data_IF_669328408402
#
_entry.id   IF_669328408402
#
_cell.length_a   1.000
_cell.length_b   1.000
_cell.length_c   1.000
_cell.angle_alpha   90.00
_cell.angle_beta   90.00
_cell.angle_gamma   90.00
#
_symmetry.space_group_name_H-M   'P 1'
#
loop_
_entity.id
_entity.type
_entity.pdbx_description
1 polymer ?
#
# COMPACT_ATOMS: atom_id res chain seq x y z
N UNK A 1 -0.65 -11.27 1.77
CA UNK A 1 0.56 -10.84 3.39
C UNK A 1 0.24 -11.62 4.47
N UNK A 2 0.49 -11.40 5.30
CA UNK A 2 0.48 -12.63 7.08
C UNK A 2 0.77 -11.60 7.87
N UNK A 3 -0.10 -11.31 9.02
CA UNK A 3 0.84 -10.30 9.68
C UNK A 3 0.89 -11.67 10.84
N UNK A 4 2.23 -11.29 12.28
CA UNK A 4 2.55 -11.79 12.75
C UNK A 4 3.60 -11.17 13.94
N UNK A 5 3.26 -11.54 15.05
CA UNK A 5 3.25 -11.18 16.55
C UNK A 5 4.67 -11.47 16.93
N UNK A 6 6.10 -12.98 16.32
CA UNK A 6 6.77 -13.54 16.49
C UNK A 6 6.90 -14.71 15.37
N UNK A 7 7.68 -15.08 15.25
CA UNK A 7 7.86 -16.70 14.81
C UNK A 7 7.77 -16.69 13.20
N UNK A 8 7.87 -15.79 12.50
CA UNK A 8 7.93 -15.40 11.17
C UNK A 8 8.81 -16.35 10.26
N UNK A 9 9.57 -17.24 10.31
CA UNK A 9 10.30 -18.66 9.91
C UNK A 9 9.41 -19.77 9.60
N UNK A 10 9.23 -20.40 11.11
CA UNK A 10 7.56 -21.35 11.22
C UNK A 10 6.58 -21.12 10.67
N UNK A 11 6.37 -19.92 10.47
CA UNK A 11 5.05 -20.13 9.77
C UNK A 11 5.05 -20.11 8.12
N UNK A 12 6.05 -19.24 7.88
CA UNK A 12 6.81 -19.42 6.48
C UNK A 12 6.81 -20.96 6.05
N UNK A 13 7.18 -21.79 7.15
CA UNK A 13 7.57 -23.35 6.43
C UNK A 13 6.21 -24.46 6.32
N UNK A 14 5.22 -23.68 7.62
CA UNK A 14 3.96 -24.23 7.57
C UNK A 14 2.90 -23.67 6.31
N UNK A 15 3.02 -22.42 5.86
CA UNK A 15 2.83 -22.24 4.92
C UNK A 15 2.77 -22.89 3.61
N UNK A 16 4.05 -22.77 3.50
CA UNK A 16 5.00 -23.99 2.24
C UNK A 16 4.00 -25.08 2.32
N UNK A 17 4.30 -25.99 3.46
CA UNK A 17 4.02 -27.42 3.34
C UNK A 17 2.17 -27.15 2.96
N UNK A 18 1.38 -26.36 3.62
CA UNK A 18 0.17 -26.53 3.27
C UNK A 18 -0.20 -25.71 2.05
N UNK A 19 0.09 -25.27 1.07
CA UNK A 19 0.37 -24.35 -0.40
C UNK A 19 0.81 -25.68 -0.90
N UNK A 20 1.84 -26.74 -0.65
CA UNK A 20 2.74 -27.57 -1.30
C UNK A 20 1.42 -29.02 -1.46
N UNK A 21 0.92 -29.12 -0.67
CA UNK A 21 -0.69 -30.13 -0.16
C UNK A 21 -1.79 -29.54 -1.52
N UNK A 22 -1.82 -28.21 -1.77
CA UNK A 22 -2.65 -27.81 -2.92
C UNK A 22 -1.99 -27.93 -3.93
N UNK A 23 -1.06 -28.32 -4.56
CA UNK A 23 -0.01 -28.14 -5.62
C UNK A 23 0.60 -26.55 -6.01
N UNK A 24 1.01 -25.87 -4.60
CA UNK A 24 1.05 -24.45 -5.30
C UNK A 24 2.78 -24.35 -4.10
N UNK A 25 2.95 -23.26 -5.03
CA UNK A 25 4.85 -23.02 -4.31
C UNK A 25 5.09 -21.96 -4.41
N UNK A 26 5.58 -20.96 -3.29
CA UNK A 26 5.67 -19.63 -2.69
C UNK A 26 6.91 -19.07 -3.52
N UNK A 27 6.62 -18.22 -4.53
CA UNK A 27 8.28 -17.74 -5.38
C UNK A 27 8.77 -16.99 -4.05
N UNK A 28 9.90 -17.18 -4.54
CA UNK A 28 10.97 -17.07 -3.63
C UNK A 28 11.31 -15.69 -3.63
N UNK A 29 11.43 -15.10 -5.01
CA UNK A 29 11.60 -13.63 -4.76
C UNK A 29 10.65 -12.67 -3.98
N UNK A 30 9.07 -12.81 -4.10
CA UNK A 30 8.22 -11.96 -3.97
C UNK A 30 7.70 -12.69 -2.16
N UNK A 31 8.50 -13.63 -1.82
CA UNK A 31 7.92 -13.95 -0.28
C UNK A 31 8.85 -13.59 0.71
N UNK A 32 8.74 -12.57 1.72
CA UNK A 32 10.36 -12.23 2.56
C UNK A 32 9.04 -11.65 4.19
N UNK A 33 9.98 -12.06 4.56
CA UNK A 33 9.71 -11.66 6.45
C UNK A 33 10.26 -10.50 6.53
N UNK A 34 9.24 -9.08 6.85
CA UNK A 34 9.65 -8.17 7.30
C UNK A 34 9.55 -7.32 8.51
N UNK A 35 10.18 -7.07 9.09
CA UNK A 35 10.38 -6.25 10.33
C UNK A 35 8.89 -4.79 10.28
N UNK A 36 7.67 -4.87 10.87
CA UNK A 36 6.96 -3.86 10.87
C UNK A 36 8.15 -2.55 10.77
N UNK A 37 8.45 -2.20 11.66
CA UNK A 37 9.23 -1.29 12.35
C UNK A 37 10.10 -0.67 10.75
N UNK A 38 10.57 -1.56 10.15
CA UNK A 38 11.23 -1.03 8.84
C UNK A 38 10.12 -0.27 7.68
N UNK A 39 8.72 -0.96 8.04
CA UNK A 39 8.06 -0.98 7.10
C UNK A 39 7.95 -2.20 5.74
N UNK A 40 6.73 -1.77 5.20
CA UNK A 40 6.58 -2.40 4.03
C UNK A 40 5.29 -2.07 2.75
N UNK A 41 5.72 -2.29 1.80
CA UNK A 41 4.33 -1.66 1.08
C UNK A 41 3.82 -3.35 0.56
N UNK A 42 2.12 -2.76 0.82
CA UNK A 42 0.51 -3.91 0.53
C UNK A 42 -0.34 -3.42 -0.25
N UNK A 43 -0.76 -3.96 -1.36
CA UNK A 43 -1.77 -3.61 -2.52
C UNK A 43 -1.56 -2.28 -2.30
N UNK A 44 -0.36 -1.27 -2.76
CA UNK A 44 -0.15 -0.03 -3.25
C UNK A 44 -0.69 1.11 -1.64
N UNK A 45 -0.16 0.33 -1.31
CA UNK A 45 -0.31 1.38 0.76
C UNK A 45 0.75 0.71 1.59
N UNK A 46 1.94 2.06 1.80
CA UNK A 46 2.86 1.43 2.74
C UNK A 46 2.94 1.79 4.24
N UNK A 47 2.77 1.12 5.14
CA UNK A 47 2.71 0.18 6.28
C UNK A 47 3.82 0.41 7.13
N UNK A 48 4.10 1.53 8.44
CA UNK A 48 4.80 1.34 9.33
C UNK A 48 4.68 1.34 10.87
N UNK A 49 5.25 0.60 11.40
CA UNK A 49 5.06 0.73 12.94
C UNK A 49 6.02 1.85 13.44
N UNK A 50 5.50 2.27 13.83
CA UNK A 50 5.98 3.81 14.67
C UNK A 50 5.87 4.08 16.13
N UNK A 51 6.96 4.48 17.52
CA UNK A 51 6.84 5.09 18.46
C UNK A 51 6.09 5.94 18.16
N UNK A 52 4.85 6.26 19.33
CA UNK A 52 4.15 6.69 19.53
C UNK A 52 4.72 8.59 20.85
N UNK A 53 4.68 9.01 20.16
CA UNK A 53 5.72 10.47 20.89
C UNK A 53 4.11 11.11 21.82
N UNK A 54 3.01 10.56 21.55
CA UNK A 54 2.06 11.20 22.58
C UNK A 54 2.26 11.12 24.10
N UNK A 55 2.53 12.06 25.32
CA UNK A 55 2.61 11.59 26.77
C UNK A 55 1.48 10.71 26.92
N UNK A 56 0.08 11.14 26.74
CA UNK A 56 -0.83 10.18 27.18
C UNK A 56 -1.66 9.35 26.87
N UNK A 57 -1.12 8.59 25.57
CA UNK A 57 -1.02 7.76 24.61
C UNK A 57 -1.41 6.70 25.27
N UNK A 58 -2.27 5.52 25.28
CA UNK A 58 -2.37 4.32 25.63
C UNK A 58 -1.86 3.68 24.51
N UNK A 59 -1.52 3.36 23.89
CA UNK A 59 -0.78 3.09 22.79
C UNK A 59 0.69 3.76 22.70
N UNK A 60 1.63 2.70 22.43
CA UNK A 60 3.43 2.90 22.80
C UNK A 60 3.65 2.66 21.31
N UNK A 61 3.29 2.07 20.34
CA UNK A 61 3.32 2.28 18.98
C UNK A 61 2.29 1.91 18.01
N UNK A 62 2.10 2.91 16.94
CA UNK A 62 0.60 3.14 16.25
C UNK A 62 1.41 2.60 14.81
N UNK A 63 0.93 1.72 14.32
CA UNK A 63 1.07 1.88 12.41
C UNK A 63 0.38 2.94 11.88
N UNK A 64 1.45 3.83 11.46
CA UNK A 64 1.10 4.86 10.08
C UNK A 64 1.44 3.85 8.84
N UNK A 65 -0.01 4.51 7.88
CA UNK A 65 -0.47 3.75 6.50
C UNK A 65 -0.32 5.31 5.87
N UNK A 66 0.16 5.24 4.60
CA UNK A 66 0.03 6.28 3.50
C UNK A 66 0.50 5.57 2.36
N UNK A 67 0.18 6.22 1.05
CA UNK A 67 0.46 5.51 -0.14
C UNK A 67 1.91 5.22 -0.63
N UNK A 68 1.82 4.16 -1.13
CA UNK A 68 3.43 3.57 -1.55
C UNK A 68 3.84 4.52 -2.26
N UNK A 69 5.24 4.70 -2.68
CA UNK A 69 6.08 5.22 -3.40
C UNK A 69 5.76 5.01 -5.06
N UNK A 70 5.42 3.63 -5.14
CA UNK A 70 5.23 2.82 -6.54
C UNK A 70 3.60 3.30 -6.90
N UNK A 71 2.77 3.46 -6.05
CA UNK A 71 1.24 3.92 -6.09
C UNK A 71 0.92 5.63 -6.61
N UNK A 72 2.07 6.15 -6.08
CA UNK A 72 2.24 7.87 -6.31
C UNK A 72 2.69 7.69 -7.53
N UNK A 73 3.98 7.02 -8.20
CA UNK A 73 4.37 6.98 -9.52
C UNK A 73 3.19 6.64 -10.57
N UNK A 74 2.45 5.86 -10.22
CA UNK A 74 1.46 5.21 -11.29
C UNK A 74 0.39 6.79 -11.08
N UNK A 75 -0.15 6.97 -10.33
CA UNK A 75 -1.28 7.83 -10.59
C UNK A 75 -0.23 9.96 -11.46
N UNK A 76 0.79 9.58 -10.63
CA UNK A 76 1.27 10.70 -11.55
C UNK A 76 1.74 10.43 -13.07
N UNK A 77 1.85 9.30 -13.21
CA UNK A 77 2.08 8.79 -14.63
C UNK A 77 0.34 8.88 -15.35
N UNK A 78 -0.28 7.54 -14.89
CA UNK A 78 -1.86 8.33 -15.20
C UNK A 78 -2.26 9.63 -15.51
N UNK A 79 -2.04 10.70 -14.90
CA UNK A 79 -2.41 12.14 -15.01
C UNK A 79 -1.55 12.44 -16.09
N UNK A 80 -0.30 12.01 -16.09
CA UNK A 80 0.42 12.83 -17.56
C UNK A 80 0.02 12.16 -19.09
N UNK A 81 -0.35 10.85 -18.47
CA UNK A 81 -0.94 10.39 -20.10
C UNK A 81 -2.66 10.90 -20.20
N UNK A 82 -3.34 10.87 -19.39
CA UNK A 82 -4.97 11.30 -19.53
C UNK A 82 -4.53 13.52 -20.25
N UNK A 83 -3.47 13.79 -19.79
CA UNK A 83 -3.31 15.11 -20.09
C UNK A 83 -2.42 15.56 -21.13
N UNK A 84 -1.49 14.42 -21.73
CA UNK A 84 -0.69 14.36 -22.54
C UNK A 84 -1.41 14.39 -24.03
N UNK A 85 -2.06 13.57 -24.13
CA UNK A 85 -3.07 13.63 -25.24
C UNK A 85 -3.59 15.36 -25.95
N UNK A 86 -2.94 16.48 -25.96
CA UNK A 86 -3.70 17.70 -25.87
C UNK A 86 -4.08 18.34 -26.90
N UNK A 87 -3.66 17.90 -28.03
CA UNK A 87 -3.47 18.63 -29.35
C UNK A 87 -4.92 19.36 -29.94
N UNK A 88 -6.04 19.21 -28.95
CA UNK A 88 -7.41 19.72 -29.63
C UNK A 88 -8.51 19.79 -28.60
N UNK A 89 -7.68 19.63 -27.07
CA UNK A 89 -8.60 19.66 -25.85
C UNK A 89 -8.79 20.96 -25.28
N UNK A 90 -10.13 21.44 -24.80
CA UNK A 90 -10.36 22.39 -24.07
C UNK A 90 -9.76 22.38 -22.60
N UNK A 91 -9.79 23.40 -21.67
CA UNK A 91 -9.46 23.10 -20.15
C UNK A 91 -10.79 22.55 -19.30
N UNK A 92 -11.81 22.41 -19.78
CA UNK A 92 -12.97 22.05 -19.37
C UNK A 92 -13.10 20.51 -19.56
N UNK A 93 -12.28 20.16 -20.98
CA UNK A 93 -12.66 18.59 -21.43
C UNK A 93 -11.32 17.86 -20.25
N UNK A 94 -10.08 18.69 -20.09
CA UNK A 94 -9.07 18.09 -19.51
C UNK A 94 -9.87 18.00 -17.83
N UNK A 95 -10.25 18.95 -17.58
CA UNK A 95 -10.76 18.55 -15.65
C UNK A 95 -11.94 17.38 -15.78
N UNK A 96 -12.90 17.51 -16.88
CA UNK A 96 -14.04 16.41 -17.03
C UNK A 96 -13.05 15.38 -17.43
N UNK A 97 -12.18 14.83 -17.92
CA UNK A 97 -11.23 13.91 -17.63
C UNK A 97 -10.63 13.34 -16.78
N UNK A 98 -10.01 14.30 -16.29
CA UNK A 98 -9.39 14.06 -15.09
C UNK A 98 -9.44 13.79 -13.51
N UNK A 99 -10.63 14.40 -13.39
CA UNK A 99 -11.44 14.26 -12.23
C UNK A 99 -11.90 12.97 -11.76
N UNK A 100 -12.28 11.88 -12.74
CA UNK A 100 -12.45 10.31 -12.04
C UNK A 100 -11.42 9.73 -11.92
N UNK A 101 -10.37 9.87 -12.25
CA UNK A 101 -9.15 9.43 -12.32
C UNK A 101 -8.69 10.21 -11.00
N UNK A 102 -8.31 11.17 -10.41
CA UNK A 102 -8.32 11.89 -9.22
C UNK A 102 -9.36 11.31 -8.03
N UNK A 103 -10.35 11.31 -7.78
CA UNK A 103 -11.19 11.33 -7.04
C UNK A 103 -11.06 9.32 -6.62
N UNK A 104 -11.07 8.54 -8.15
CA UNK A 104 -10.69 7.47 -7.79
C UNK A 104 -10.17 6.69 -6.76
N UNK A 105 -8.52 7.30 -7.16
CA UNK A 105 -7.25 7.82 -6.35
C UNK A 105 -7.51 7.59 -4.96
N UNK A 106 -7.73 9.00 -4.45
CA UNK A 106 -8.13 9.28 -3.08
C UNK A 106 -9.56 8.54 -2.76
N UNK A 107 -10.35 8.37 -3.30
CA UNK A 107 -11.25 6.98 -2.35
C UNK A 107 -10.70 5.43 -2.43
N UNK A 108 -9.25 5.41 -2.89
CA UNK A 108 -9.06 4.19 -2.69
C UNK A 108 -7.77 3.88 -1.54
N UNK A 109 -7.00 5.04 -1.58
CA UNK A 109 -6.14 5.64 -0.54
C UNK A 109 -6.58 6.25 0.58
N UNK A 110 -7.81 6.72 0.89
CA UNK A 110 -8.57 7.27 1.78
C UNK A 110 -8.34 6.01 2.85
N UNK A 111 -7.47 6.64 4.39
CA UNK A 111 -7.28 5.82 5.30
C UNK A 111 -8.20 6.39 6.47
N UNK A 112 -9.45 5.68 6.64
CA UNK A 112 -10.76 5.91 7.66
C UNK A 112 -10.03 5.69 9.00
N UNK A 113 -10.55 5.83 9.78
CA UNK A 113 -10.18 5.62 11.55
C UNK A 113 -8.84 5.12 12.30
N UNK A 114 -7.31 6.09 11.61
CA UNK A 114 -6.01 6.62 12.78
C UNK A 114 -6.16 8.05 12.51
N UNK A 115 -6.94 8.18 14.22
CA UNK A 115 -6.73 9.34 14.69
C UNK A 115 -5.53 9.80 14.82
N UNK A 116 -4.88 10.93 14.56
CA UNK A 116 -3.86 11.66 14.87
C UNK A 116 -3.12 11.87 16.27
#
# INVERSE_FOLDING_TARGET
MILLKRNGKLVLNQVKQMLGGLGLELHPDKTKIVHAEKGFDFLGMYFRLCSVRKKESRLRKSCRIWPSDSSGSRIKQRVREVIGQRYSKSLEDMITSLNPVLRGWDNYHKVRGIAP
#
